data_IF_167964083720
#
_entry.id   IF_167964083720
#
_cell.length_a   1.000
_cell.length_b   1.000
_cell.length_c   1.000
_cell.angle_alpha   90.00
_cell.angle_beta   90.00
_cell.angle_gamma   90.00
#
_symmetry.space_group_name_H-M   'P 1'
#
loop_
_entity.id
_entity.type
_entity.pdbx_description
1 polymer ?
#
# COMPACT_ATOMS: atom_id res chain seq x y z
N UNK A 1 23.57 -22.98 -8.07
CA UNK A 1 22.84 -23.07 -7.10
C UNK A 1 21.46 -22.63 -6.82
N UNK A 2 20.44 -23.08 -5.74
CA UNK A 2 18.65 -22.97 -6.53
C UNK A 2 18.69 -21.61 -5.56
N UNK A 3 17.92 -20.77 -6.00
CA UNK A 3 17.72 -19.16 -6.01
C UNK A 3 16.96 -19.47 -4.44
N UNK A 4 16.84 -18.08 -3.97
CA UNK A 4 16.27 -18.35 -2.23
C UNK A 4 15.08 -18.05 -2.81
N UNK A 5 13.86 -18.61 -2.18
CA UNK A 5 12.68 -17.76 -1.98
C UNK A 5 12.58 -16.65 -1.76
N UNK A 6 11.99 -15.49 -2.39
CA UNK A 6 12.02 -14.17 -2.38
C UNK A 6 10.65 -14.01 -2.21
N UNK A 7 10.63 -12.62 -1.53
CA UNK A 7 8.58 -11.75 -1.47
C UNK A 7 8.51 -11.19 -2.83
N UNK A 8 7.40 -11.73 -3.87
CA UNK A 8 6.55 -10.57 -4.52
C UNK A 8 5.30 -10.64 -4.36
N UNK A 9 4.85 -9.67 -5.58
CA UNK A 9 3.65 -9.12 -5.31
C UNK A 9 3.18 -8.48 -3.88
N UNK A 10 3.90 -7.56 -3.40
CA UNK A 10 3.38 -6.81 -1.87
C UNK A 10 2.54 -6.39 -2.13
N UNK A 11 1.28 -6.44 -1.15
CA UNK A 11 0.13 -6.05 -1.32
C UNK A 11 -0.16 -4.93 0.41
N UNK A 12 -0.94 -4.14 0.14
CA UNK A 12 -1.42 -2.96 0.80
C UNK A 12 -3.11 -3.14 0.53
N UNK A 13 -4.01 -3.72 1.99
CA UNK A 13 -5.21 -3.89 1.81
C UNK A 13 -5.39 -4.90 0.50
N UNK A 14 -5.16 -5.31 -0.02
CA UNK A 14 -4.72 -6.44 -1.00
C UNK A 14 -4.87 -6.17 -2.56
N UNK A 15 -4.37 -4.43 -2.53
CA UNK A 15 -3.66 -3.82 -3.74
C UNK A 15 -2.26 -3.63 -3.37
N UNK A 16 -1.78 -3.29 -5.07
CA UNK A 16 -0.43 -3.45 -5.36
C UNK A 16 -0.07 -1.62 -5.06
N UNK A 17 0.85 -1.52 -4.40
CA UNK A 17 1.12 0.14 -4.01
C UNK A 17 -0.30 1.21 -4.26
N UNK A 18 -0.95 0.97 -3.46
CA UNK A 18 -2.48 1.48 -2.95
C UNK A 18 -2.04 3.01 -3.11
N UNK A 19 -3.18 4.20 -3.59
CA UNK A 19 -3.16 4.96 -2.92
C UNK A 19 -4.58 5.56 -2.39
N UNK A 20 -4.38 6.39 -1.17
CA UNK A 20 -6.13 6.44 -0.52
C UNK A 20 -6.37 5.15 0.01
N UNK A 21 -5.42 5.05 1.08
CA UNK A 21 -5.80 4.03 1.80
C UNK A 21 -6.35 4.42 2.88
N UNK A 22 -7.30 4.25 3.76
CA UNK A 22 -8.18 4.77 4.54
C UNK A 22 -7.83 4.35 5.78
N UNK A 23 -7.61 2.72 6.03
CA UNK A 23 -7.44 1.62 6.65
C UNK A 23 -5.82 2.87 7.87
N UNK A 24 -6.03 3.07 9.04
CA UNK A 24 -4.76 2.95 9.32
C UNK A 24 -4.25 2.66 9.94
N UNK A 25 -4.65 1.32 9.72
CA UNK A 25 -3.47 0.13 10.56
C UNK A 25 -3.67 -1.14 9.22
N UNK A 26 -3.60 -0.95 7.86
CA UNK A 26 -3.75 -1.58 7.15
C UNK A 26 -3.07 -2.92 7.06
N UNK A 27 -3.49 -3.68 6.45
CA UNK A 27 -2.88 -5.17 6.37
C UNK A 27 -2.34 -5.42 5.16
N UNK A 28 -0.78 -5.99 5.28
CA UNK A 28 -0.01 -6.19 4.41
C UNK A 28 0.01 -7.69 4.35
N UNK A 29 0.64 -7.79 2.74
CA UNK A 29 1.07 -9.15 2.85
C UNK A 29 1.44 -9.49 1.51
N UNK A 30 2.14 -10.84 1.14
CA UNK A 30 2.90 -11.01 0.02
C UNK A 30 3.12 -12.19 -0.47
N UNK A 31 3.53 -12.52 -1.60
CA UNK A 31 3.59 -14.25 -2.34
C UNK A 31 5.20 -14.23 -1.90
N UNK A 32 5.13 -15.74 -1.85
CA UNK A 32 6.45 -16.32 -2.18
C UNK A 32 6.48 -17.01 -3.55
N UNK A 33 7.89 -16.27 -4.24
CA UNK A 33 8.21 -16.98 -5.30
C UNK A 33 9.48 -17.68 -5.01
N UNK A 34 9.54 -19.21 -5.69
CA UNK A 34 10.75 -20.12 -5.81
C UNK A 34 10.54 -20.30 -7.19
N UNK A 35 12.14 -20.89 -7.15
CA UNK A 35 12.47 -21.28 -8.41
C UNK A 35 12.15 -22.76 -8.36
N UNK A 36 13.12 -24.15 -8.83
CA UNK A 36 12.47 -25.49 -8.65
C UNK A 36 12.07 -26.37 -7.60
N UNK A 37 12.06 -25.44 -6.20
CA UNK A 37 11.91 -26.40 -4.94
C UNK A 37 10.39 -26.38 -4.40
N UNK A 38 10.09 -27.66 -4.85
CA UNK A 38 8.52 -28.01 -3.84
C UNK A 38 8.84 -28.16 -2.54
N UNK A 39 7.82 -27.50 -2.21
CA UNK A 39 7.31 -27.47 -0.51
C UNK A 39 8.26 -26.07 0.27
N UNK A 40 9.11 -25.46 -0.40
CA UNK A 40 9.95 -24.34 0.00
C UNK A 40 9.13 -23.25 0.77
N UNK A 41 9.58 -23.26 2.12
CA UNK A 41 8.29 -22.44 3.01
C UNK A 41 9.15 -21.49 3.60
N UNK A 42 8.51 -20.34 3.91
CA UNK A 42 9.27 -18.95 4.93
C UNK A 42 9.23 -19.94 6.23
N UNK A 43 10.31 -19.31 6.78
CA UNK A 43 10.60 -19.84 8.30
C UNK A 43 10.34 -18.50 9.10
N UNK A 44 10.93 -17.17 8.47
CA UNK A 44 10.67 -15.81 9.12
C UNK A 44 10.29 -14.81 8.22
N UNK A 45 9.92 -13.58 8.56
CA UNK A 45 9.87 -12.48 8.40
C UNK A 45 10.55 -11.44 9.22
N UNK A 46 10.61 -9.97 8.48
CA UNK A 46 10.91 -8.79 8.93
C UNK A 46 10.24 -8.06 8.04
N UNK A 47 9.71 -7.06 8.63
CA UNK A 47 9.15 -5.81 7.69
C UNK A 47 9.39 -4.90 8.59
N UNK A 48 9.83 -3.71 7.91
CA UNK A 48 10.44 -2.16 7.52
C UNK A 48 9.45 -1.31 6.92
N UNK A 49 8.94 -0.18 7.60
CA UNK A 49 8.54 0.96 6.91
C UNK A 49 8.88 2.42 7.23
N UNK A 50 9.19 3.17 6.19
CA UNK A 50 9.96 4.31 6.56
C UNK A 50 9.34 5.21 5.37
N UNK A 51 9.41 6.47 5.92
CA UNK A 51 8.50 7.72 5.26
C UNK A 51 9.39 8.35 4.38
N UNK A 52 10.21 7.58 4.09
CA UNK A 52 11.07 8.04 2.81
C UNK A 52 11.93 6.53 1.64
N UNK A 53 11.93 6.90 0.66
CA UNK A 53 12.14 5.95 -0.27
C UNK A 53 13.74 5.26 0.09
N UNK A 54 13.72 4.04 -0.09
CA UNK A 54 15.25 4.04 0.87
C UNK A 54 15.69 4.20 2.13
N UNK A 55 15.06 4.95 2.75
CA UNK A 55 14.68 5.46 4.30
C UNK A 55 14.97 4.17 5.31
N UNK A 56 15.41 4.69 6.21
CA UNK A 56 15.57 3.72 7.39
C UNK A 56 14.46 3.76 7.75
N UNK A 57 14.26 2.39 8.64
CA UNK A 57 12.60 1.85 9.62
C UNK A 57 12.27 2.78 10.47
N UNK A 58 12.12 4.55 9.82
CA UNK A 58 11.87 5.41 11.27
C UNK A 58 9.77 5.28 11.85
N UNK A 59 9.23 4.44 11.11
CA UNK A 59 7.98 4.04 11.25
C UNK A 59 7.63 3.07 11.65
N UNK A 60 8.33 1.65 11.13
CA UNK A 60 8.26 0.96 11.92
C UNK A 60 8.88 -0.22 11.41
N UNK A 61 9.82 -1.11 12.21
CA UNK A 61 10.54 -2.43 12.14
C UNK A 61 9.85 -3.34 13.18
N UNK A 62 9.77 -4.51 12.09
CA UNK A 62 8.92 -5.89 13.19
C UNK A 62 9.87 -6.86 13.83
N UNK A 63 11.02 -5.92 13.98
CA UNK A 63 12.54 -7.23 14.12
C UNK A 63 11.99 -8.33 13.34
N UNK A 64 12.90 -9.53 13.68
CA UNK A 64 12.61 -10.89 12.96
C UNK A 64 11.49 -11.54 13.69
N UNK A 65 10.56 -11.76 13.10
CA UNK A 65 9.34 -12.47 13.84
C UNK A 65 9.29 -14.17 12.87
N UNK A 66 9.31 -14.89 13.61
CA UNK A 66 9.35 -16.64 13.33
C UNK A 66 8.13 -17.03 12.85
N UNK A 67 7.81 -17.10 12.01
CA UNK A 67 6.20 -17.08 10.90
C UNK A 67 6.23 -17.48 9.87
N UNK A 68 5.02 -18.65 9.54
CA UNK A 68 5.45 -19.12 7.64
C UNK A 68 4.21 -18.04 7.54
N UNK A 69 3.66 -17.29 8.09
CA UNK A 69 2.56 -16.43 7.72
C UNK A 69 3.72 -15.17 6.75
N UNK A 70 2.69 -14.94 5.80
CA UNK A 70 2.65 -13.95 4.54
C UNK A 70 1.45 -13.18 4.02
N UNK A 71 0.31 -13.18 4.68
CA UNK A 71 -0.74 -12.58 4.77
C UNK A 71 -1.70 -11.98 6.10
N UNK A 72 -2.27 -11.04 5.89
CA UNK A 72 -3.34 -10.52 7.11
C UNK A 72 -2.16 -10.12 8.29
N UNK A 73 -0.80 -9.53 7.83
CA UNK A 73 0.35 -8.73 8.62
C UNK A 73 -0.69 -7.38 9.23
N UNK A 74 -0.89 -7.10 10.39
CA UNK A 74 -1.82 -5.66 10.66
C UNK A 74 0.09 -4.87 10.46
N UNK A 75 0.02 -3.37 10.01
CA UNK A 75 0.69 -2.70 10.44
C UNK A 75 0.77 -1.86 11.28
N UNK A 76 1.86 -2.41 12.26
CA UNK A 76 1.86 -2.04 14.17
C UNK A 76 2.58 -0.94 14.34
N UNK A 77 3.29 0.37 13.49
CA UNK A 77 3.72 0.97 13.52
C UNK A 77 3.42 2.19 14.05
N UNK A 78 4.36 3.72 13.88
CA UNK A 78 3.50 4.80 14.19
C UNK A 78 1.98 5.19 13.73
N UNK A 79 1.58 5.77 13.74
CA UNK A 79 0.66 6.74 13.39
C UNK A 79 0.93 7.12 12.03
N UNK A 80 0.05 7.06 11.22
CA UNK A 80 0.16 7.61 9.99
C UNK A 80 -0.94 8.83 10.03
N UNK A 81 -0.36 9.64 9.19
CA UNK A 81 -1.41 10.99 8.70
C UNK A 81 -1.95 10.86 7.12
N UNK A 82 -2.74 12.14 6.79
CA UNK A 82 -3.88 11.98 5.87
C UNK A 82 -2.18 12.28 4.87
N UNK A 83 -2.85 12.15 3.44
CA UNK A 83 -1.89 12.00 2.22
C UNK A 83 -0.47 11.66 2.14
N UNK A 84 0.04 11.11 3.39
CA UNK A 84 1.32 10.51 3.56
C UNK A 84 1.34 8.87 2.78
N UNK A 85 2.94 9.36 2.24
CA UNK A 85 3.72 8.15 1.67
C UNK A 85 4.60 7.45 2.20
N UNK A 86 4.30 6.10 2.29
CA UNK A 86 5.32 5.48 3.23
C UNK A 86 6.02 4.22 2.29
N UNK A 87 7.24 3.96 2.33
CA UNK A 87 7.85 2.69 2.01
C UNK A 87 7.57 1.74 2.39
N UNK A 88 7.56 0.31 2.37
CA UNK A 88 7.63 -0.60 2.93
C UNK A 88 8.64 -2.07 2.30
N UNK A 89 9.27 -2.94 3.07
CA UNK A 89 10.20 -3.89 2.76
C UNK A 89 9.77 -4.92 3.73
N UNK A 90 9.72 -5.96 3.16
CA UNK A 90 9.96 -7.65 4.30
C UNK A 90 11.35 -8.00 3.11
N UNK A 91 11.79 -8.49 4.48
CA UNK A 91 13.00 -9.06 4.45
C UNK A 91 12.14 -11.32 4.64
N UNK A 92 12.75 -11.84 3.95
CA UNK A 92 11.94 -13.33 4.59
C UNK A 92 13.11 -14.35 4.39
N UNK A 93 13.26 -15.26 5.76
CA UNK A 93 13.98 -16.87 5.34
C UNK A 93 13.07 -17.66 5.12
N UNK A 94 13.71 -18.63 4.26
CA UNK A 94 13.21 -20.05 4.22
C UNK A 94 14.14 -21.24 4.97
N UNK A 95 13.78 -22.45 5.10
CA UNK A 95 14.67 -23.34 6.20
C UNK A 95 16.22 -23.32 5.72
N UNK A 96 16.19 -23.24 4.28
CA UNK A 96 17.60 -23.55 3.69
C UNK A 96 18.60 -22.13 4.23
N UNK A 97 18.32 -20.67 4.33
CA UNK A 97 18.64 -20.04 4.11
C UNK A 97 19.00 -19.24 5.95
N UNK A 98 17.90 -19.61 6.33
CA UNK A 98 18.04 -19.38 7.98
C UNK A 98 18.87 -20.91 8.78
N UNK A 99 19.03 -22.10 8.25
CA UNK A 99 20.15 -22.41 8.71
C UNK A 99 21.50 -22.53 8.39
N UNK A 100 21.42 -21.69 7.51
CA UNK A 100 22.87 -21.30 6.73
C UNK A 100 23.32 -19.71 7.44
N UNK A 101 22.28 -19.29 8.34
CA UNK A 101 22.61 -17.75 8.91
C UNK A 101 22.63 -17.23 8.21
N UNK A 102 22.13 -16.74 7.14
CA UNK A 102 22.37 -15.42 5.78
C UNK A 102 21.04 -15.10 5.73
N UNK A 103 21.02 -13.69 5.17
CA UNK A 103 20.59 -12.70 5.00
C UNK A 103 19.24 -13.02 4.14
N UNK A 104 18.28 -12.53 4.58
CA UNK A 104 16.88 -13.02 4.16
C UNK A 104 17.02 -12.18 2.62
N UNK A 105 15.87 -13.07 1.78
CA UNK A 105 15.05 -12.13 0.39
C UNK A 105 14.49 -11.57 0.48
N UNK A 106 14.56 -9.96 0.11
CA UNK A 106 13.87 -8.88 -0.10
C UNK A 106 12.75 -8.52 -1.16
N UNK A 107 11.71 -7.80 -0.67
CA UNK A 107 11.27 -6.94 -1.42
C UNK A 107 10.75 -5.80 -1.02
N UNK A 108 10.18 -4.90 -1.77
CA UNK A 108 10.18 -3.30 -1.36
C UNK A 108 8.33 -3.24 -2.30
N UNK A 109 7.71 -2.07 -1.49
CA UNK A 109 6.53 -1.59 -2.07
C UNK A 109 6.02 -0.25 -1.66
N UNK A 110 5.35 0.15 -1.69
CA UNK A 110 4.40 1.59 -1.06
C UNK A 110 3.37 1.49 -1.46
N UNK A 111 2.48 2.59 -0.12
CA UNK A 111 1.16 2.84 -0.31
C UNK A 111 1.17 4.29 0.49
N UNK A 112 -0.28 4.78 0.08
CA UNK A 112 0.01 6.23 0.04
C UNK A 112 -1.68 6.28 0.96
N UNK A 113 -1.59 6.99 2.27
CA UNK A 113 -2.66 7.41 3.12
C UNK A 113 -3.91 7.95 2.31
N UNK A 114 -4.86 7.73 2.09
CA UNK A 114 -6.08 8.81 1.99
C UNK A 114 -6.08 10.05 2.83
N UNK A 115 -7.35 10.90 2.74
CA UNK A 115 -7.73 11.53 3.60
C UNK A 115 -8.76 10.65 4.81
N UNK A 116 -8.03 11.25 6.17
CA UNK A 116 -8.49 10.42 7.21
C UNK A 116 -9.51 10.71 7.92
N UNK A 117 -9.61 12.12 7.80
CA UNK A 117 -11.30 12.59 8.20
C UNK A 117 -12.25 13.83 7.31
N UNK A 118 -13.53 13.36 7.68
CA UNK A 118 -14.22 14.42 6.65
C UNK A 118 -13.80 15.72 6.56
N UNK A 119 -13.00 16.13 7.61
CA UNK A 119 -13.23 17.62 7.70
C UNK A 119 -11.45 18.22 6.50
N UNK A 120 -11.04 17.47 6.51
CA UNK A 120 -9.85 17.30 5.27
C UNK A 120 -10.61 17.31 3.58
N UNK A 121 -11.75 17.06 3.52
CA UNK A 121 -12.16 16.78 2.18
C UNK A 121 -12.65 18.59 1.89
N UNK A 122 -11.45 19.22 0.98
CA UNK A 122 -12.22 20.95 1.01
C UNK A 122 -13.20 20.90 -0.59
N UNK A 123 -13.26 20.12 -0.93
CA UNK A 123 -14.63 20.23 -2.09
C UNK A 123 -16.13 19.76 -1.75
N UNK A 124 -16.74 20.72 -2.13
CA UNK A 124 -18.18 21.05 -2.38
C UNK A 124 -18.95 19.46 -3.10
N UNK A 125 -19.95 19.14 -3.18
CA UNK A 125 -20.66 18.04 -3.75
C UNK A 125 -21.38 18.93 -4.59
N UNK A 126 -21.04 18.17 -6.09
CA UNK A 126 -21.43 18.73 -7.41
C UNK A 126 -22.57 18.49 -8.05
N UNK A 127 -23.32 19.01 -9.26
CA UNK A 127 -24.50 18.52 -9.41
C UNK A 127 -24.96 18.45 -10.72
N UNK A 128 -25.67 18.46 -11.58
CA UNK A 128 -26.61 19.03 -12.27
C UNK A 128 -27.94 19.49 -12.10
N UNK A 129 -28.28 20.60 -12.76
CA UNK A 129 -29.49 21.34 -12.42
C UNK A 129 -30.50 20.70 -13.10
N UNK A 130 -30.60 19.06 -13.85
CA UNK A 130 -31.36 18.18 -14.34
C UNK A 130 -31.96 17.47 -13.83
N UNK A 131 -33.21 17.55 -13.61
CA UNK A 131 -33.73 16.73 -12.53
C UNK A 131 -33.92 15.73 -12.82
N UNK A 132 -33.72 14.69 -11.92
CA UNK A 132 -33.88 13.08 -12.38
C UNK A 132 -34.80 12.74 -11.15
N UNK A 133 -35.46 11.80 -10.92
CA UNK A 133 -36.36 10.42 -10.61
C UNK A 133 -36.64 9.45 -10.86
N UNK A 134 -37.45 8.54 -9.60
CA UNK A 134 -37.07 7.42 -9.76
C UNK A 134 -37.71 6.28 -10.42
N UNK A 135 -38.22 6.92 -11.34
CA UNK A 135 -39.13 7.14 -13.03
C UNK A 135 -38.57 7.60 -13.76
N UNK A 136 -37.47 8.52 -13.90
CA UNK A 136 -37.13 8.94 -15.02
C UNK A 136 -35.79 8.91 -14.97
N UNK A 137 -35.22 8.41 -16.86
CA UNK A 137 -34.04 8.74 -16.39
C UNK A 137 -33.05 9.82 -17.77
N UNK A 138 -32.19 10.36 -16.77
CA UNK A 138 -31.85 11.54 -17.69
C UNK A 138 -29.90 11.10 -17.91
N UNK A 139 -29.93 11.44 -19.00
CA UNK A 139 -28.98 11.22 -19.69
C UNK A 139 -27.37 11.67 -18.58
N UNK A 140 -26.33 10.93 -18.47
CA UNK A 140 -25.46 11.16 -17.75
C UNK A 140 -24.77 12.60 -17.65
N UNK A 141 -24.64 13.27 -17.00
CA UNK A 141 -24.23 14.64 -17.21
C UNK A 141 -22.52 14.63 -17.16
N UNK A 142 -22.07 15.39 -17.84
CA UNK A 142 -20.82 15.67 -17.94
C UNK A 142 -20.38 16.99 -17.39
N UNK A 143 -19.57 17.02 -15.87
CA UNK A 143 -19.11 17.68 -15.49
C UNK A 143 -17.79 18.16 -15.36
N UNK A 144 -17.41 19.26 -15.79
CA UNK A 144 -15.79 20.05 -16.31
C UNK A 144 -15.34 21.14 -16.24
N UNK A 145 -14.57 21.34 -15.67
CA UNK A 145 -13.83 22.77 -15.09
C UNK A 145 -11.99 22.58 -15.38
N UNK A 146 -12.02 23.76 -16.16
CA UNK A 146 -10.59 23.68 -16.17
C UNK A 146 -9.62 24.59 -15.36
N UNK A 147 -8.70 24.89 -15.32
CA UNK A 147 -7.91 25.61 -14.43
C UNK A 147 -6.46 25.88 -15.03
N UNK A 148 -5.50 27.11 -14.82
CA UNK A 148 -4.00 27.30 -15.11
C UNK A 148 -3.14 26.84 -14.07
N UNK A 149 -2.37 26.18 -14.27
CA UNK A 149 -1.63 26.06 -12.97
C UNK A 149 -0.02 26.94 -13.86
N UNK A 150 -0.01 27.74 -13.27
CA UNK A 150 1.51 28.99 -13.27
C UNK A 150 2.75 28.63 -12.63
N UNK A 151 2.85 27.38 -12.26
CA UNK A 151 4.18 27.02 -11.20
C UNK A 151 3.87 25.17 -12.09
N UNK A 152 5.71 25.07 -12.19
CA UNK A 152 6.15 23.32 -12.84
C UNK A 152 5.35 22.64 -11.30
N UNK A 153 4.31 21.51 -12.05
CA UNK A 153 4.20 20.63 -11.42
C UNK A 153 5.25 20.17 -10.86
N UNK A 154 5.29 19.34 -9.92
CA UNK A 154 6.24 18.08 -9.34
C UNK A 154 5.33 16.71 -8.56
N UNK A 155 4.21 17.24 -8.30
CA UNK A 155 3.55 16.23 -8.05
C UNK A 155 2.12 16.87 -8.32
N UNK A 156 0.74 16.16 -8.46
CA UNK A 156 -0.72 16.06 -8.21
C UNK A 156 -0.97 14.75 -7.89
N UNK A 157 -2.40 15.45 -7.11
CA UNK A 157 -3.39 13.89 -6.27
C UNK A 157 -4.28 15.08 -6.78
N UNK A 158 -5.53 13.96 -7.35
CA UNK A 158 -6.71 13.84 -7.15
C UNK A 158 -7.73 13.13 -6.00
N UNK A 159 -8.47 14.14 -5.43
CA UNK A 159 -9.29 12.98 -4.50
C UNK A 159 -10.61 13.16 -4.60
N UNK A 160 -11.58 12.73 -5.55
CA UNK A 160 -12.44 12.87 -5.91
C UNK A 160 -13.92 11.02 -5.35
N UNK A 161 -14.91 11.36 -4.82
CA UNK A 161 -15.97 10.81 -4.09
C UNK A 161 -17.47 10.99 -5.00
N UNK A 162 -18.12 10.06 -5.14
CA UNK A 162 -19.18 9.78 -5.81
C UNK A 162 -20.33 9.01 -4.81
N UNK A 163 -21.69 10.26 -4.73
CA UNK A 163 -22.55 9.04 -3.90
C UNK A 163 -23.20 7.92 -4.58
#
# INVERSE_FOLDING_TARGET
MPLPTRPVQLRCNFLENPLGVHDPKPQLSWRLATDSRRGARQTAYRITVSSKRNGTADLWDSGRVDSDRSNGIIYAGKNLTSQQRVWWSVEIWDEVWDKKKRKGATGSAFWEMGLLTNEEWGGDWIGTSLAGGPESTIPSPYLRTLFNIGKKIASARLYVTAL
#
